data_IF_130281235774
#
_entry.id   IF_130281235774
#
_cell.length_a   1.000
_cell.length_b   1.000
_cell.length_c   1.000
_cell.angle_alpha   90.00
_cell.angle_beta   90.00
_cell.angle_gamma   90.00
#
_symmetry.space_group_name_H-M   'P 1'
#
loop_
_entity.id
_entity.type
_entity.pdbx_description
1 polymer ?
#
# COMPACT_ATOMS: atom_id res chain seq x y z
N UNK A 1 16.12 -3.64 -23.10
CA UNK A 1 14.59 -2.79 -22.02
C UNK A 1 14.99 -3.62 -20.79
N UNK A 2 15.81 -3.99 -19.93
CA UNK A 2 15.15 -4.78 -18.97
C UNK A 2 15.79 -3.64 -16.83
N UNK A 3 16.93 -3.53 -17.30
CA UNK A 3 17.35 -2.85 -16.15
C UNK A 3 16.93 -1.78 -15.58
N UNK A 4 16.65 -0.76 -16.36
CA UNK A 4 15.52 0.20 -15.92
C UNK A 4 14.34 0.32 -15.30
N UNK A 5 13.88 -0.86 -15.82
CA UNK A 5 12.26 -1.34 -16.02
C UNK A 5 12.19 -1.80 -14.25
N UNK A 6 12.98 -3.21 -14.28
CA UNK A 6 13.61 -3.29 -12.95
C UNK A 6 13.37 -2.59 -11.75
N UNK A 7 14.52 -1.41 -11.80
CA UNK A 7 14.47 -0.58 -10.77
C UNK A 7 13.29 0.36 -10.59
N UNK A 8 13.07 0.40 -11.42
CA UNK A 8 11.51 1.30 -11.29
C UNK A 8 10.38 0.41 -10.37
N UNK A 9 10.30 -0.91 -10.83
CA UNK A 9 9.29 -1.66 -10.20
C UNK A 9 9.96 -2.27 -8.95
N UNK A 10 11.35 -2.54 -8.21
CA UNK A 10 11.65 -2.09 -6.87
C UNK A 10 11.50 -1.04 -6.56
N UNK A 11 11.40 0.15 -6.93
CA UNK A 11 11.25 1.44 -6.45
C UNK A 11 9.80 1.60 -5.87
N UNK A 12 9.08 1.18 -6.91
CA UNK A 12 7.62 1.49 -6.52
C UNK A 12 6.95 0.28 -5.67
N UNK A 13 8.18 -0.71 -5.41
CA UNK A 13 7.67 -1.85 -4.14
C UNK A 13 7.61 -1.34 -3.35
N UNK A 14 8.77 -0.65 -3.17
CA UNK A 14 9.25 -0.09 -1.84
C UNK A 14 8.09 1.06 -1.50
N UNK A 15 7.79 1.78 -2.28
CA UNK A 15 6.74 2.48 -2.34
C UNK A 15 5.39 2.54 -1.40
N UNK A 16 5.18 1.55 -2.35
CA UNK A 16 3.61 1.17 -2.04
C UNK A 16 3.87 -0.10 -0.83
N UNK A 17 4.93 -0.29 -0.36
CA UNK A 17 5.06 -1.22 0.97
C UNK A 17 4.68 -0.33 2.34
N UNK A 18 5.99 1.07 1.82
CA UNK A 18 6.22 2.40 3.19
C UNK A 18 4.31 2.84 3.08
N UNK A 19 3.60 2.83 2.85
CA UNK A 19 2.47 3.93 3.39
C UNK A 19 1.83 2.96 4.24
N UNK A 20 1.52 1.45 3.78
CA UNK A 20 0.62 0.50 4.73
C UNK A 20 1.61 0.15 6.13
N UNK A 21 2.61 0.36 5.94
CA UNK A 21 4.02 -0.07 7.01
C UNK A 21 3.91 1.46 7.98
N UNK A 22 3.85 2.14 7.39
CA UNK A 22 3.71 3.64 8.22
C UNK A 22 2.40 3.79 8.88
N UNK A 23 1.21 3.74 8.53
CA UNK A 23 0.10 3.25 8.75
C UNK A 23 -0.23 2.29 10.15
N UNK A 24 0.06 0.92 9.51
CA UNK A 24 0.17 0.29 10.45
C UNK A 24 1.20 0.33 12.43
N UNK A 25 2.56 1.01 12.08
CA UNK A 25 2.88 1.23 12.77
C UNK A 25 2.44 2.56 13.31
N UNK A 26 2.09 3.47 13.03
CA UNK A 26 0.70 4.91 13.72
C UNK A 26 -0.23 4.01 14.33
N UNK A 27 -0.86 3.00 14.32
CA UNK A 27 -1.96 2.31 14.34
C UNK A 27 -1.57 1.71 15.36
N UNK A 28 -0.67 1.08 15.75
CA UNK A 28 -0.12 0.18 16.79
C UNK A 28 0.22 1.49 17.41
N UNK A 29 1.18 2.36 17.73
CA UNK A 29 1.57 3.23 18.32
C UNK A 29 0.27 3.95 19.21
N UNK A 30 -0.60 4.57 18.55
CA UNK A 30 -1.56 5.31 18.99
C UNK A 30 -3.07 4.39 19.91
N UNK A 31 -3.18 3.18 19.04
CA UNK A 31 -4.14 2.82 19.15
C UNK A 31 -4.12 1.22 19.85
N UNK A 32 -2.79 0.37 20.24
CA UNK A 32 -2.99 -0.85 20.55
C UNK A 32 -2.47 -1.16 21.56
N UNK A 33 -1.14 -0.07 21.47
CA UNK A 33 -0.66 -0.02 23.03
C UNK A 33 -1.36 0.65 24.17
N UNK A 34 -1.82 -0.02 25.28
CA UNK A 34 -2.27 1.13 26.72
C UNK A 34 -1.08 1.24 27.02
N UNK A 35 -0.39 2.44 27.19
CA UNK A 35 0.21 2.64 28.47
C UNK A 35 0.47 1.90 29.83
N UNK A 36 -0.96 2.53 30.01
CA UNK A 36 -1.44 2.31 31.28
C UNK A 36 -1.78 0.54 31.93
N UNK A 37 -1.40 -0.43 31.16
CA UNK A 37 -1.02 -1.79 31.03
C UNK A 37 -0.41 -2.57 30.76
N UNK A 38 0.64 -2.13 29.14
CA UNK A 38 1.42 -2.64 29.08
C UNK A 38 2.70 -2.89 29.82
N UNK A 39 3.48 -3.23 30.32
CA UNK A 39 4.36 -3.03 30.00
C UNK A 39 5.94 -3.48 29.14
N UNK A 40 5.28 -3.83 27.84
CA UNK A 40 5.50 -3.51 26.40
C UNK A 40 6.25 -2.44 25.92
N UNK A 41 7.49 -2.04 25.52
CA UNK A 41 7.99 -0.81 24.89
C UNK A 41 6.97 -0.38 23.93
N UNK A 42 6.37 1.00 23.58
CA UNK A 42 5.33 0.69 22.70
C UNK A 42 6.32 1.20 21.33
N UNK A 43 7.63 1.80 21.13
CA UNK A 43 8.03 1.53 19.77
C UNK A 43 8.67 1.05 19.40
N UNK A 44 8.91 -0.38 20.30
CA UNK A 44 9.16 -1.46 19.79
C UNK A 44 8.36 -2.03 18.93
N UNK A 45 6.74 -2.25 19.81
CA UNK A 45 5.44 -3.27 19.30
C UNK A 45 5.26 -2.07 17.86
N UNK A 46 5.51 -0.60 17.89
CA UNK A 46 4.99 0.13 16.45
C UNK A 46 6.05 -0.51 15.27
N UNK A 47 7.23 -0.03 15.78
CA UNK A 47 8.33 -0.28 14.79
C UNK A 47 8.30 -1.96 14.35
N UNK A 48 7.96 -3.11 15.37
CA UNK A 48 7.76 -4.55 15.02
C UNK A 48 6.85 -4.38 13.53
N UNK A 49 5.58 -3.90 14.31
CA UNK A 49 4.55 -4.01 13.40
C UNK A 49 4.47 -3.18 11.55
N UNK A 50 5.29 -2.17 11.95
CA UNK A 50 5.19 -1.45 10.83
C UNK A 50 6.45 -2.78 10.25
N UNK A 51 7.45 -3.35 10.13
CA UNK A 51 8.67 -3.82 9.99
C UNK A 51 7.81 -4.59 9.05
N UNK A 52 6.91 -5.48 9.81
CA UNK A 52 6.44 -6.75 9.62
C UNK A 52 5.43 -6.78 8.27
N UNK A 53 4.69 -5.55 8.39
CA UNK A 53 3.43 -5.12 7.07
C UNK A 53 4.16 -4.78 5.89
N UNK A 54 5.49 -4.05 6.71
CA UNK A 54 6.50 -3.55 4.78
C UNK A 54 7.03 -5.19 3.95
N UNK A 55 7.35 -5.84 5.07
CA UNK A 55 8.06 -6.81 4.68
C UNK A 55 6.84 -8.17 4.00
N UNK A 56 5.42 -7.81 4.71
CA UNK A 56 4.22 -8.70 3.85
C UNK A 56 3.84 -8.07 2.43
N UNK A 57 3.98 -6.92 2.54
CA UNK A 57 3.55 -6.20 1.27
C UNK A 57 4.49 -6.21 0.21
N UNK A 58 5.87 -5.76 0.30
CA UNK A 58 6.98 -6.12 -0.35
C UNK A 58 6.65 -8.12 -1.19
N UNK A 59 6.59 -8.81 -0.31
CA UNK A 59 5.98 -10.25 -0.37
C UNK A 59 4.92 -10.59 -1.31
N UNK A 60 3.94 -9.94 -0.97
CA UNK A 60 2.73 -9.99 -1.81
C UNK A 60 2.97 -9.40 -2.85
N UNK A 61 3.58 -8.52 -2.96
CA UNK A 61 4.11 -7.08 -4.50
C UNK A 61 4.76 -7.94 -5.16
N UNK A 62 5.56 -8.63 -4.88
CA UNK A 62 6.43 -9.66 -5.14
C UNK A 62 6.16 -10.96 -6.22
N UNK A 63 4.87 -11.59 -5.53
CA UNK A 63 4.22 -12.77 -5.57
C UNK A 63 3.52 -12.62 -6.82
N UNK A 64 2.87 -11.40 -6.88
CA UNK A 64 1.67 -11.13 -7.40
C UNK A 64 2.45 -10.62 -9.04
N UNK A 65 3.43 -9.94 -9.07
CA UNK A 65 4.32 -9.76 -9.95
C UNK A 65 4.56 -10.74 -10.92
N UNK A 66 5.41 -12.18 -10.22
CA UNK A 66 5.63 -12.87 -10.98
C UNK A 66 4.59 -13.74 -11.55
N UNK A 67 3.06 -13.49 -11.29
CA UNK A 67 1.99 -14.55 -11.31
C UNK A 67 1.40 -13.70 -12.55
N UNK A 68 2.53 -12.45 -12.81
CA UNK A 68 2.23 -11.95 -14.31
C UNK A 68 0.47 -10.71 -13.90
N UNK A 69 0.47 -10.51 -12.57
CA UNK A 69 -0.52 -9.87 -11.84
C UNK A 69 -0.09 -8.32 -11.58
N UNK A 70 -0.16 -7.03 -12.81
CA UNK A 70 0.82 -6.09 -12.37
C UNK A 70 0.81 -5.24 -10.55
N UNK A 71 1.89 -4.48 -10.10
CA UNK A 71 2.87 -4.88 -9.44
C UNK A 71 2.17 -4.68 -8.03
N UNK A 72 1.65 -3.63 -8.15
CA UNK A 72 1.19 -2.44 -7.32
C UNK A 72 -0.03 -2.25 -6.22
N UNK A 73 -0.60 -2.73 -5.49
CA UNK A 73 -2.29 -2.45 -4.87
C UNK A 73 -2.15 -0.85 -4.62
N UNK A 74 -1.02 -0.27 -3.96
CA UNK A 74 -1.61 1.28 -3.69
C UNK A 74 -1.50 2.35 -4.70
N UNK A 75 -0.42 1.96 -5.68
CA UNK A 75 -0.52 2.74 -7.05
C UNK A 75 -1.61 1.93 -7.63
N UNK A 76 -2.50 1.14 -7.32
CA UNK A 76 -4.02 0.93 -8.54
C UNK A 76 -4.83 1.60 -7.73
N UNK A 77 -4.53 1.56 -6.20
CA UNK A 77 -5.82 2.15 -5.66
C UNK A 77 -5.47 4.04 -5.67
N UNK A 78 -4.19 4.70 -5.71
CA UNK A 78 -4.27 6.14 -6.28
C UNK A 78 -4.51 6.48 -7.55
N UNK A 79 -4.27 5.03 -8.63
CA UNK A 79 -4.84 5.52 -10.11
C UNK A 79 -5.65 5.45 -10.19
N UNK A 80 -6.82 4.44 -9.47
CA UNK A 80 -8.30 4.39 -9.15
C UNK A 80 -9.08 5.50 -8.77
N UNK A 81 -8.91 5.92 -7.28
CA UNK A 81 -9.07 7.29 -6.93
C UNK A 81 -8.43 8.41 -7.34
N UNK A 82 -7.91 8.73 -8.36
CA UNK A 82 -7.38 10.01 -8.99
C UNK A 82 -8.36 9.89 -10.79
N UNK A 83 -8.90 8.30 -11.00
CA UNK A 83 -9.44 8.28 -12.51
C UNK A 83 -11.48 8.49 -11.81
N UNK A 84 -11.48 8.39 -10.22
CA UNK A 84 -12.91 8.16 -9.54
C UNK A 84 -12.77 9.96 -9.99
N UNK A 85 -11.86 11.06 -8.90
CA UNK A 85 -11.93 12.17 -9.16
C UNK A 85 -11.60 13.06 -10.03
N UNK A 86 -11.22 12.69 -11.26
CA UNK A 86 -11.31 13.33 -12.52
C UNK A 86 -12.43 12.64 -13.60
N UNK A 87 -13.15 11.94 -12.98
CA UNK A 87 -14.26 11.40 -13.29
C UNK A 87 -15.32 12.58 -13.83
N UNK A 88 -15.15 12.91 -15.01
CA UNK A 88 -16.25 14.11 -15.65
C UNK A 88 -17.88 13.16 -14.55
N UNK A 89 -18.26 13.79 -13.85
CA UNK A 89 -19.76 13.43 -13.12
C UNK A 89 -20.56 13.53 -13.82
N UNK A 90 -20.92 13.61 -15.02
CA UNK A 90 -21.44 13.72 -16.47
C UNK A 90 -21.40 12.40 -17.62
N UNK A 91 -20.18 11.92 -17.20
CA UNK A 91 -19.94 10.93 -18.01
C UNK A 91 -20.78 9.21 -18.18
N UNK A 92 -21.63 9.16 -17.29
CA UNK A 92 -22.54 8.05 -17.47
C UNK A 92 -23.52 8.38 -17.71
N UNK A 93 -24.11 9.31 -18.23
CA UNK A 93 -25.29 9.53 -18.69
C UNK A 93 -25.53 9.41 -20.57
N UNK A 94 -24.26 8.90 -21.06
CA UNK A 94 -24.97 8.66 -22.34
C UNK A 94 -24.71 7.34 -23.45
N UNK A 95 -24.69 6.13 -22.32
CA UNK A 95 -24.36 4.89 -22.72
C UNK A 95 -25.67 4.10 -21.61
N UNK A 96 -26.31 4.34 -22.44
CA UNK A 96 -27.80 3.60 -22.04
C UNK A 96 -28.80 3.68 -22.79
N UNK A 97 -28.74 3.58 -24.36
CA UNK A 97 -29.24 3.82 -25.26
C UNK A 97 -29.05 3.47 -26.59
N UNK A 98 -29.19 2.04 -26.58
CA UNK A 98 -29.00 0.95 -28.10
C UNK A 98 -28.96 -0.79 -27.43
#
# INVERSE_FOLDING_TARGET
>A
MKALRVVGVAFLSVVDALVPSVVAALTVLFFAVDPWVDAANPWVLSTGAGAVVFVGTLAVGFATTMLGHGPFPVTRLTKRLWQWWHRPWFADRRGRGR
#
